data_IF_503390702788
#
_entry.id   IF_503390702788
#
_cell.length_a   1.000
_cell.length_b   1.000
_cell.length_c   1.000
_cell.angle_alpha   90.00
_cell.angle_beta   90.00
_cell.angle_gamma   90.00
#
_symmetry.space_group_name_H-M   'P 1'
#
loop_
_entity.id
_entity.type
_entity.pdbx_description
1 polymer ?
#
# COMPACT_ATOMS: atom_id res chain seq x y z
N UNK A 1 2.18 -21.65 4.96
CA UNK A 1 2.00 -20.57 5.73
C UNK A 1 3.71 -20.05 4.99
N UNK A 2 3.75 -18.62 5.18
CA UNK A 2 4.82 -17.92 4.58
C UNK A 2 6.02 -18.14 5.31
N UNK A 3 7.26 -17.83 5.10
CA UNK A 3 8.14 -17.61 5.56
C UNK A 3 8.24 -15.95 6.68
N UNK A 4 8.79 -15.70 6.91
CA UNK A 4 8.86 -14.66 7.77
C UNK A 4 9.76 -13.61 7.02
N UNK A 5 9.92 -12.31 6.31
CA UNK A 5 10.54 -11.91 5.80
C UNK A 5 10.98 -10.58 6.67
N UNK A 6 11.94 -10.74 7.50
CA UNK A 6 12.41 -9.49 8.32
C UNK A 6 13.27 -8.75 7.73
N UNK A 7 12.43 -7.23 7.11
CA UNK A 7 12.95 -6.43 6.67
C UNK A 7 12.85 -5.32 7.30
N UNK A 8 13.80 -4.67 7.93
CA UNK A 8 14.24 -3.69 8.77
C UNK A 8 13.20 -2.27 8.38
N UNK A 9 12.51 -1.74 8.61
CA UNK A 9 11.77 -0.30 8.72
C UNK A 9 12.55 0.47 7.96
N UNK A 10 13.47 0.38 8.98
CA UNK A 10 14.80 1.78 8.36
C UNK A 10 15.22 1.67 7.02
N UNK A 11 15.36 0.41 6.63
CA UNK A 11 15.63 0.27 4.89
C UNK A 11 14.30 1.02 3.86
N UNK A 12 13.04 1.01 4.48
CA UNK A 12 12.10 1.83 3.50
C UNK A 12 12.00 3.05 3.21
N UNK A 13 11.95 3.43 2.04
CA UNK A 13 11.89 5.07 1.57
C UNK A 13 10.99 5.41 2.16
N UNK A 14 9.84 4.73 2.10
CA UNK A 14 8.38 5.28 2.43
C UNK A 14 7.68 4.50 3.33
N UNK A 15 6.98 5.21 4.34
CA UNK A 15 6.28 4.18 5.57
C UNK A 15 5.36 5.26 5.97
N UNK A 16 3.70 4.64 5.37
CA UNK A 16 2.85 5.47 6.08
C UNK A 16 1.70 4.65 6.25
N UNK A 17 0.65 5.59 7.28
CA UNK A 17 -0.18 5.40 7.84
C UNK A 17 -1.50 5.62 6.92
N UNK A 18 -2.81 4.93 6.94
CA UNK A 18 -3.78 5.21 6.17
C UNK A 18 -4.95 4.35 6.83
N UNK A 19 -6.26 5.35 6.82
CA UNK A 19 -7.32 3.82 7.14
C UNK A 19 -7.18 2.84 6.67
N UNK A 20 -8.05 1.67 7.45
CA UNK A 20 -7.89 0.23 7.02
C UNK A 20 -9.39 0.07 6.28
N UNK A 21 -10.16 0.72 6.28
CA UNK A 21 -11.32 1.12 5.68
C UNK A 21 -11.46 1.60 4.04
N UNK A 22 -10.28 2.37 4.74
CA UNK A 22 -10.16 3.56 2.98
C UNK A 22 -8.79 2.33 2.09
N UNK A 23 -8.29 1.88 2.32
CA UNK A 23 -7.22 0.88 2.14
C UNK A 23 -8.55 -0.10 1.25
N UNK A 24 -9.52 -0.58 1.94
CA UNK A 24 -9.68 -1.85 1.61
C UNK A 24 -10.72 -1.30 0.80
N UNK A 25 -11.60 0.05 1.17
CA UNK A 25 -12.83 0.34 -0.57
C UNK A 25 -12.07 0.69 -1.60
N UNK A 26 -10.79 0.77 -1.73
CA UNK A 26 -10.11 1.78 -2.95
C UNK A 26 -9.87 0.21 -3.67
N UNK A 27 -9.36 -0.93 -3.26
CA UNK A 27 -8.96 -1.31 -3.04
C UNK A 27 -10.07 -2.80 -4.15
N UNK A 28 -10.84 -2.54 -3.53
CA UNK A 28 -12.48 -2.80 -3.61
C UNK A 28 -13.10 -2.24 -5.19
N UNK A 29 -12.67 -1.37 -5.41
CA UNK A 29 -13.10 -0.60 -6.41
C UNK A 29 -12.52 -0.80 -7.42
N UNK A 30 -11.29 -0.47 -7.08
CA UNK A 30 -10.11 -0.56 -8.23
C UNK A 30 -9.90 -2.29 -8.94
N UNK A 31 -10.43 -3.30 -8.09
CA UNK A 31 -10.49 -4.43 -8.37
C UNK A 31 -11.27 -4.76 -9.36
N UNK A 32 -12.54 -4.21 -9.55
CA UNK A 32 -13.20 -4.53 -10.83
C UNK A 32 -12.71 -3.71 -12.07
N UNK A 33 -11.83 -2.86 -12.13
CA UNK A 33 -11.41 -2.47 -13.37
C UNK A 33 -9.71 -3.09 -13.76
N UNK A 34 -9.57 -3.79 -12.76
CA UNK A 34 -8.32 -3.91 -13.43
C UNK A 34 -7.34 -5.34 -12.73
N UNK A 35 -6.70 -5.84 -13.40
CA UNK A 35 -5.86 -6.96 -12.08
C UNK A 35 -4.65 -6.54 -11.84
N UNK A 36 -4.00 -5.44 -11.93
CA UNK A 36 -3.11 -4.83 -11.45
C UNK A 36 -3.32 -3.13 -11.48
N UNK A 37 -2.26 -2.80 -10.22
CA UNK A 37 -2.13 -1.61 -9.62
C UNK A 37 -1.31 -1.05 -9.53
N UNK A 38 -0.92 0.10 -10.22
CA UNK A 38 0.17 0.68 -9.68
C UNK A 38 0.59 2.13 -8.63
N UNK A 39 1.00 1.53 -7.70
CA UNK A 39 0.88 2.53 -6.74
C UNK A 39 2.40 3.16 -6.47
N UNK A 40 1.95 4.37 -6.64
CA UNK A 40 3.00 5.70 -6.40
C UNK A 40 3.18 6.67 -5.05
N UNK A 41 4.95 6.85 -4.38
CA UNK A 41 4.22 7.49 -4.00
C UNK A 41 5.76 8.96 -3.90
N UNK A 42 5.08 9.68 -3.73
CA UNK A 42 6.13 11.22 -4.23
C UNK A 42 5.78 12.54 -3.26
N UNK A 43 6.97 13.29 -2.99
CA UNK A 43 6.23 14.14 -2.12
C UNK A 43 5.34 13.48 -0.69
N UNK A 44 4.53 13.90 -0.50
CA UNK A 44 3.38 13.90 0.33
C UNK A 44 1.91 13.37 0.12
N UNK A 45 2.21 12.68 -1.31
CA UNK A 45 1.00 11.67 -1.53
C UNK A 45 1.22 10.51 -2.40
N UNK A 46 0.64 10.00 -1.79
CA UNK A 46 0.21 7.95 -2.48
C UNK A 46 -1.22 8.48 -4.05
N UNK A 47 -0.41 8.15 -4.77
CA UNK A 47 -1.30 7.71 -6.02
C UNK A 47 -1.84 6.07 -6.15
N UNK A 48 -2.81 6.24 -6.36
CA UNK A 48 -3.16 4.82 -6.93
C UNK A 48 -3.60 4.27 -8.16
N UNK A 49 -3.06 3.83 -9.47
CA UNK A 49 -3.45 3.83 -10.74
C UNK A 49 -4.06 2.57 -11.35
N UNK A 50 -5.03 2.31 -11.92
CA UNK A 50 -5.43 1.47 -12.58
C UNK A 50 -5.94 1.66 -13.87
N UNK A 51 -5.49 0.96 -14.60
CA UNK A 51 -5.44 1.13 -16.68
C UNK A 51 -6.32 -0.57 -17.43
N UNK A 52 -7.37 -0.25 -17.92
CA UNK A 52 -7.63 -0.98 -18.80
C UNK A 52 -7.97 -0.34 -19.92
N UNK A 53 -8.36 -1.41 -21.47
CA UNK A 53 -8.77 -0.81 -22.32
C UNK A 53 -9.74 0.74 -22.81
N UNK A 54 -10.34 0.86 -21.54
CA UNK A 54 -11.78 1.55 -21.66
C UNK A 54 -11.50 2.57 -20.17
N UNK A 55 -10.52 2.78 -19.51
CA UNK A 55 -10.41 3.55 -18.44
C UNK A 55 -9.56 3.56 -17.97
N UNK A 56 -9.19 4.80 -17.59
CA UNK A 56 -7.92 5.00 -16.65
C UNK A 56 -8.19 5.75 -15.63
N UNK A 57 -7.99 5.25 -14.42
CA UNK A 57 -8.38 5.50 -13.25
C UNK A 57 -7.39 5.93 -12.14
N UNK A 58 -7.01 7.04 -11.65
CA UNK A 58 -6.08 7.53 -10.55
C UNK A 58 -6.91 8.18 -9.24
N UNK A 59 -6.26 7.51 -7.89
CA UNK A 59 -6.99 7.63 -6.96
C UNK A 59 -5.94 8.69 -6.11
N UNK A 60 -5.90 9.77 -5.98
CA UNK A 60 -4.37 10.80 -5.05
C UNK A 60 -4.97 10.72 -4.00
N UNK A 61 -4.05 10.17 -2.72
CA UNK A 61 -4.16 10.38 -1.00
C UNK A 61 -2.81 11.86 -0.52
N UNK A 62 -3.29 12.59 -0.27
CA UNK A 62 -2.02 13.84 0.10
C UNK A 62 -2.41 13.40 1.79
N UNK A 63 -1.35 13.79 2.42
CA UNK A 63 -0.91 13.73 3.68
C UNK A 63 -2.08 14.47 4.15
N UNK A 64 -2.21 14.34 4.78
CA UNK A 64 -3.69 15.55 5.93
C UNK A 64 -4.59 14.96 6.87
N UNK A 65 -4.66 15.52 8.11
CA UNK A 65 -5.11 14.91 9.10
C UNK A 65 -6.71 14.93 9.06
N UNK A 66 -7.20 15.39 8.33
CA UNK A 66 -8.11 15.20 8.28
C UNK A 66 -8.64 13.55 7.41
N UNK A 67 -8.30 13.06 6.60
CA UNK A 67 -8.12 12.05 5.68
C UNK A 67 -7.40 10.73 6.84
N UNK A 68 -6.71 11.26 7.31
CA UNK A 68 -5.86 10.47 8.77
C UNK A 68 -4.87 9.54 7.71
N UNK A 69 -4.33 10.16 6.93
CA UNK A 69 -3.18 9.76 5.51
C UNK A 69 -1.58 10.52 6.40
N UNK A 70 -0.64 9.74 6.90
CA UNK A 70 0.46 10.63 7.42
C UNK A 70 1.66 9.36 7.09
N UNK A 71 2.61 10.59 6.78
CA UNK A 71 3.80 9.85 6.68
C UNK A 71 4.53 9.24 7.79
N UNK A 72 5.14 8.22 8.11
CA UNK A 72 5.87 7.82 9.20
C UNK A 72 7.48 8.38 8.80
N UNK A 73 7.48 7.79 8.02
CA UNK A 73 8.94 8.06 7.62
C UNK A 73 8.78 7.98 5.95
N UNK A 74 9.85 9.05 5.64
CA UNK A 74 9.99 9.36 4.38
C UNK A 74 11.51 10.10 4.01
N UNK A 75 12.24 8.81 3.36
CA UNK A 75 13.56 9.16 3.45
C UNK A 75 14.09 10.14 2.36
N UNK A 76 13.31 10.15 1.50
CA UNK A 76 13.88 10.82 0.00
C UNK A 76 12.48 11.10 -0.69
N UNK A 77 11.65 12.75 -0.10
CA UNK A 77 10.87 13.40 -0.51
C UNK A 77 10.41 13.51 -2.18
N UNK A 78 12.03 13.89 -2.48
CA UNK A 78 12.19 14.38 -3.67
C UNK A 78 12.42 12.56 -4.82
N UNK A 79 12.39 11.24 -4.25
CA UNK A 79 12.47 10.37 -4.93
C UNK A 79 10.77 9.72 -5.58
N UNK A 80 10.79 9.18 -6.27
CA UNK A 80 9.91 8.77 -6.70
C UNK A 80 9.60 7.60 -6.41
N UNK A 81 8.59 6.94 -5.39
CA UNK A 81 9.38 5.32 -5.05
C UNK A 81 7.45 4.38 -5.90
N UNK A 82 7.49 3.83 -6.88
CA UNK A 82 6.55 3.21 -7.94
C UNK A 82 6.75 1.92 -7.69
N UNK A 83 5.47 0.99 -8.10
CA UNK A 83 5.22 -0.30 -8.18
C UNK A 83 4.32 -0.98 -8.84
N UNK A 84 3.85 -1.68 -9.56
CA UNK A 84 3.07 -2.72 -9.90
C UNK A 84 2.41 -3.40 -9.00
N UNK A 85 1.38 -3.99 -8.50
CA UNK A 85 1.32 -4.90 -7.96
C UNK A 85 -0.15 -6.44 -8.49
N UNK A 86 -0.25 -6.83 -7.93
CA UNK A 86 -1.84 -7.87 -8.01
C UNK A 86 -2.82 -6.72 -7.22
N UNK A 87 -3.58 -6.49 -7.68
CA UNK A 87 -5.15 -5.99 -7.31
C UNK A 87 -5.69 -7.07 -6.30
N UNK A 88 -6.12 -8.34 -6.72
CA UNK A 88 -6.19 -9.56 -6.16
C UNK A 88 -5.69 -9.69 -4.98
N UNK A 89 -4.52 -9.59 -4.89
CA UNK A 89 -3.50 -10.21 -3.51
C UNK A 89 -3.80 -8.90 -2.29
N UNK A 90 -4.27 -7.48 -3.41
CA UNK A 90 -4.32 -6.88 -1.99
C UNK A 90 -5.49 -6.55 -1.38
N UNK A 91 -6.73 -6.85 -2.41
CA UNK A 91 -7.96 -7.26 -1.85
C UNK A 91 -8.01 -8.18 -0.69
N UNK A 92 -7.31 -9.13 -1.01
CA UNK A 92 -7.32 -10.54 0.35
C UNK A 92 -6.46 -10.01 0.95
N UNK A 93 -5.76 -9.04 1.23
CA UNK A 93 -4.94 -8.73 2.47
C UNK A 93 -5.76 -7.99 3.12
N UNK A 94 -6.62 -7.07 2.14
CA UNK A 94 -7.46 -5.81 3.25
C UNK A 94 -8.85 -6.68 4.07
N UNK A 95 -8.78 -7.90 3.81
CA UNK A 95 -9.71 -8.00 4.54
C UNK A 95 -9.34 -8.25 6.11
N UNK A 96 -8.37 -8.25 6.53
CA UNK A 96 -8.21 -7.62 7.86
C UNK A 96 -8.48 -6.86 8.57
N UNK A 97 -9.36 -6.06 7.46
CA UNK A 97 -9.95 -4.63 8.02
C UNK A 97 -10.12 -4.36 9.11
N UNK A 98 -11.03 -5.71 9.91
CA UNK A 98 -11.98 -5.44 10.75
C UNK A 98 -10.68 -5.71 12.31
N UNK A 99 -9.55 -5.96 11.94
CA UNK A 99 -8.59 -6.00 12.87
C UNK A 99 -8.00 -4.81 13.50
N UNK A 100 -8.19 -4.08 13.07
CA UNK A 100 -7.14 -2.34 13.20
C UNK A 100 -8.29 -1.44 12.53
N UNK A 101 -8.09 0.03 13.11
CA UNK A 101 -8.26 0.80 12.75
C UNK A 101 -7.50 1.91 11.25
N UNK A 102 -6.44 1.66 11.66
CA UNK A 102 -5.27 2.08 10.57
C UNK A 102 -4.32 0.58 9.98
N UNK A 103 -3.64 0.79 9.05
CA UNK A 103 -2.77 0.06 8.09
C UNK A 103 -1.38 0.67 8.15
N UNK A 104 -0.08 0.35 7.75
CA UNK A 104 0.96 0.99 7.54
C UNK A 104 1.54 0.16 6.31
N UNK A 105 1.98 1.15 5.43
CA UNK A 105 2.33 0.77 4.07
C UNK A 105 3.63 1.14 4.34
N UNK A 106 4.82 0.04 3.99
CA UNK A 106 6.27 0.32 3.51
C UNK A 106 6.42 0.15 2.07
N UNK A 107 7.12 1.23 1.55
CA UNK A 107 7.26 1.16 0.15
C UNK A 107 8.72 1.35 0.10
N UNK A 108 9.47 1.21 -1.17
CA UNK A 108 10.96 1.06 -1.48
C UNK A 108 10.53 0.37 -3.23
N UNK A 109 11.77 1.17 -3.82
CA UNK A 109 11.83 0.78 -4.88
C UNK A 109 12.39 -1.17 -5.30
N UNK A 110 12.12 -1.51 -6.58
CA UNK A 110 12.15 -2.99 -6.72
C UNK A 110 12.06 -3.79 -5.52
N UNK A 111 11.33 -3.65 -4.28
CA UNK A 111 11.13 -4.50 -3.09
C UNK A 111 9.36 -4.49 -2.83
N UNK A 112 9.67 -5.47 -2.07
CA UNK A 112 7.82 -5.66 -1.94
C UNK A 112 7.52 -4.97 -1.21
N UNK A 113 6.10 -4.61 -1.11
CA UNK A 113 4.71 -3.91 -0.65
C UNK A 113 4.47 -4.80 0.67
N UNK A 114 4.74 -3.77 2.52
CA UNK A 114 4.53 -4.74 3.05
C UNK A 114 3.57 -3.96 3.49
N UNK A 115 2.43 -4.66 4.08
CA UNK A 115 1.26 -3.87 4.59
C UNK A 115 1.02 -4.49 6.02
N UNK A 116 1.03 -3.81 6.79
CA UNK A 116 0.98 -3.76 8.57
C UNK A 116 -0.63 -3.89 8.90
N UNK A 117 -1.14 -4.93 9.72
CA UNK A 117 -2.24 -4.34 10.50
C UNK A 117 -1.55 -4.90 12.46
N UNK A 118 -1.61 -3.32 12.73
CA UNK A 118 -1.20 -3.80 14.20
C UNK A 118 -2.23 -4.29 14.69
N UNK A 119 -2.53 -5.30 15.72
CA UNK A 119 -3.57 -5.65 16.69
C UNK A 119 -3.51 -5.53 18.08
N UNK A 120 -3.74 -4.85 18.67
CA UNK A 120 -3.49 -4.71 20.28
C UNK A 120 -3.78 -5.18 20.71
N UNK A 121 -2.45 -6.11 21.47
CA UNK A 121 -2.48 -7.24 22.36
C UNK A 121 -2.45 -8.63 21.61
N UNK A 122 -2.23 -8.65 20.74
CA UNK A 122 -2.43 -9.73 19.54
C UNK A 122 -1.40 -9.92 18.72
N UNK A 123 -0.17 -8.46 18.83
CA UNK A 123 0.86 -8.38 17.68
C UNK A 123 0.40 -7.90 16.28
N UNK A 124 1.26 -8.26 15.43
CA UNK A 124 1.04 -7.50 13.91
C UNK A 124 1.00 -8.79 13.15
N UNK A 125 -0.05 -8.26 11.94
CA UNK A 125 0.18 -9.19 10.87
C UNK A 125 0.60 -8.51 9.93
N UNK A 126 1.88 -9.22 9.31
CA UNK A 126 1.93 -8.47 8.10
C UNK A 126 1.91 -9.21 6.59
N UNK A 127 1.62 -8.73 5.79
CA UNK A 127 1.58 -8.79 4.15
C UNK A 127 2.52 -8.63 3.76
N UNK A 128 3.16 -9.22 2.57
CA UNK A 128 4.35 -8.67 1.88
C UNK A 128 4.38 -9.30 0.10
N UNK A 129 4.06 -8.45 -0.68
CA UNK A 129 3.63 -8.99 -1.92
C UNK A 129 4.73 -8.30 -3.05
N UNK A 130 5.67 -9.52 -3.48
CA UNK A 130 6.29 -8.95 -4.51
C UNK A 130 5.75 -8.00 -5.36
N UNK A 131 6.50 -7.10 -6.43
CA UNK A 131 6.10 -6.34 -7.06
C UNK A 131 5.89 -7.01 -8.71
N UNK A 132 5.26 -7.00 -9.64
CA UNK A 132 5.04 -7.44 -10.88
C UNK A 132 6.25 -7.18 -11.50
N UNK A 133 6.79 -7.93 -12.16
CA UNK A 133 8.09 -7.78 -13.52
C UNK A 133 7.43 -7.31 -14.78
N UNK A 134 8.07 -6.61 -15.20
CA UNK A 134 7.59 -6.23 -16.73
C UNK A 134 8.49 -6.49 -17.68
N UNK A 135 9.22 -7.98 -17.86
CA UNK A 135 10.12 -8.31 -18.62
C UNK A 135 9.31 -8.98 -19.74
#
# INVERSE_FOLDING_TARGET
FVDKVEVPPAEFSSVLRLPSTDFQKLCRDMSNLSEEIDIKSSGNQLEFTVSNDWVDQTTVIKESVNNGMAYIQNLSPDEVIQGSFSIKKLVMFSKCTNLCQNIEIYLKNDYPIIIKYSVANLGEVKFCLAPKNND
#
